data_IF_168161579484
#
_entry.id   IF_168161579484
#
_cell.length_a   1.000
_cell.length_b   1.000
_cell.length_c   1.000
_cell.angle_alpha   90.00
_cell.angle_beta   90.00
_cell.angle_gamma   90.00
#
_symmetry.space_group_name_H-M   'P 1'
#
loop_
_entity.id
_entity.type
_entity.pdbx_description
1 polymer ?
#
# COMPACT_ATOMS: atom_id res chain seq x y z
N UNK A 1 -16.02 4.64 -16.61
CA UNK A 1 -17.14 3.94 -15.72
C UNK A 1 -17.07 3.67 -14.52
N UNK A 2 -17.42 4.71 -14.02
CA UNK A 2 -17.93 5.07 -12.20
C UNK A 2 -18.54 3.30 -11.50
N UNK A 3 -17.92 2.90 -10.40
CA UNK A 3 -19.06 1.83 -9.86
C UNK A 3 -19.25 2.61 -8.78
N UNK A 4 -20.46 2.56 -8.43
CA UNK A 4 -20.65 2.60 -6.73
C UNK A 4 -20.73 1.00 -6.25
N UNK A 5 -19.41 1.50 -4.85
CA UNK A 5 -19.35 0.77 -4.21
C UNK A 5 -20.60 0.43 -2.81
N UNK A 6 -20.84 -0.60 -2.75
CA UNK A 6 -21.45 -0.57 -1.39
C UNK A 6 -21.49 -1.25 -0.59
N UNK A 7 -21.02 -0.79 0.69
CA UNK A 7 -20.18 -1.12 1.88
C UNK A 7 -20.72 -2.26 2.84
N UNK A 8 -21.07 -3.34 3.11
CA UNK A 8 -22.18 -3.96 4.54
C UNK A 8 -21.65 -4.68 4.95
N UNK A 9 -21.47 -4.21 6.32
CA UNK A 9 -20.66 -5.28 7.48
C UNK A 9 -21.71 -6.12 8.39
N UNK A 10 -21.17 -7.10 8.16
CA UNK A 10 -21.95 -8.20 8.94
C UNK A 10 -21.10 -8.67 10.46
N UNK A 11 -21.82 -8.83 11.29
CA UNK A 11 -21.18 -9.24 12.63
C UNK A 11 -22.28 -10.15 13.34
N UNK A 12 -21.66 -11.62 13.72
CA UNK A 12 -22.30 -12.71 14.19
C UNK A 12 -23.22 -13.19 13.08
N UNK A 13 -22.31 -13.07 11.65
CA UNK A 13 -24.03 -13.34 10.27
C UNK A 13 -24.96 -12.42 10.68
N UNK A 14 -25.07 -11.36 11.17
CA UNK A 14 -25.99 -10.34 11.36
C UNK A 14 -25.84 -9.19 10.63
N UNK A 15 -26.97 -8.10 10.28
CA UNK A 15 -26.24 -7.22 9.23
C UNK A 15 -25.84 -6.19 10.84
N UNK A 16 -24.97 -5.59 10.35
CA UNK A 16 -24.34 -4.65 11.06
C UNK A 16 -24.46 -3.09 11.11
N UNK A 17 -24.24 -3.21 10.29
CA UNK A 17 -23.39 -1.65 9.24
C UNK A 17 -23.98 -1.63 7.67
N UNK A 18 -24.79 -0.77 7.13
CA UNK A 18 -24.57 -0.96 5.83
C UNK A 18 -25.04 0.79 5.35
N UNK A 19 -25.26 1.21 4.00
CA UNK A 19 -25.25 2.49 3.81
C UNK A 19 -26.93 3.37 4.39
N UNK A 20 -27.74 2.47 4.63
CA UNK A 20 -28.92 2.88 4.88
C UNK A 20 -28.28 3.51 6.39
N UNK A 21 -27.74 2.35 7.26
CA UNK A 21 -28.12 2.48 8.75
C UNK A 21 -26.62 3.65 8.91
N UNK A 22 -25.99 3.74 7.70
CA UNK A 22 -25.10 5.22 8.51
C UNK A 22 -25.24 6.24 7.81
N UNK A 23 -26.52 6.50 6.99
CA UNK A 23 -26.90 7.73 6.66
C UNK A 23 -27.68 8.43 7.97
N UNK A 24 -28.55 6.71 8.91
CA UNK A 24 -29.26 7.29 9.74
C UNK A 24 -28.72 8.10 11.15
N UNK A 25 -27.20 7.02 11.38
CA UNK A 25 -26.47 7.95 12.09
C UNK A 25 -26.18 8.86 12.33
N UNK A 26 -25.82 9.52 10.25
CA UNK A 26 -25.30 10.75 9.92
C UNK A 26 -26.49 11.93 10.59
N UNK A 27 -27.57 11.57 9.84
CA UNK A 27 -28.78 12.18 10.23
C UNK A 27 -29.44 12.58 11.69
N UNK A 28 -28.68 11.10 12.53
CA UNK A 28 -29.27 11.67 14.04
C UNK A 28 -27.85 12.61 14.50
N UNK A 29 -27.14 12.11 14.23
CA UNK A 29 -25.61 13.47 14.71
C UNK A 29 -25.71 14.78 14.39
N UNK A 30 -26.43 14.92 12.78
CA UNK A 30 -26.66 16.40 12.44
C UNK A 30 -27.85 16.77 13.36
N UNK A 31 -29.08 15.82 13.69
CA UNK A 31 -30.42 16.65 14.05
C UNK A 31 -30.68 16.41 15.56
N UNK A 32 -29.70 15.79 16.59
CA UNK A 32 -29.96 15.30 17.60
C UNK A 32 -30.75 14.43 18.00
N UNK A 33 -31.68 13.92 17.03
CA UNK A 33 -32.83 13.06 17.04
C UNK A 33 -33.22 12.32 16.38
N UNK A 34 -33.64 10.96 16.64
CA UNK A 34 -33.96 9.43 16.45
C UNK A 34 -35.24 9.90 15.31
N UNK A 35 -36.28 10.12 15.64
CA UNK A 35 -37.34 10.88 14.49
C UNK A 35 -37.19 11.57 13.81
N UNK A 36 -36.28 12.77 13.66
CA UNK A 36 -36.03 13.61 12.80
C UNK A 36 -34.87 12.74 11.96
N UNK A 37 -34.01 12.34 12.45
CA UNK A 37 -33.24 11.39 11.67
C UNK A 37 -33.68 10.22 10.82
N UNK A 38 -34.47 9.64 11.25
CA UNK A 38 -35.57 8.48 10.49
C UNK A 38 -35.93 8.67 9.38
N UNK A 39 -36.48 10.03 9.37
CA UNK A 39 -37.21 10.69 8.06
C UNK A 39 -36.10 11.36 7.22
N UNK A 40 -34.93 11.68 7.32
CA UNK A 40 -34.34 12.41 6.93
C UNK A 40 -33.21 10.75 5.98
N UNK A 41 -33.47 10.26 6.93
CA UNK A 41 -32.51 8.61 6.27
C UNK A 41 -33.60 8.27 5.33
N UNK A 42 -35.01 8.81 5.14
CA UNK A 42 -36.02 7.70 4.45
C UNK A 42 -36.16 6.60 4.60
N UNK A 43 -36.16 6.40 6.11
CA UNK A 43 -36.90 5.18 6.90
C UNK A 43 -37.94 5.11 7.96
N UNK A 44 -38.85 4.23 8.27
CA UNK A 44 -39.66 4.34 9.46
C UNK A 44 -38.96 4.67 10.94
N UNK A 45 -39.65 5.70 11.68
CA UNK A 45 -38.95 5.96 13.18
C UNK A 45 -38.54 4.07 13.63
N UNK A 46 -39.87 3.28 13.54
CA UNK A 46 -39.67 1.78 13.94
C UNK A 46 -38.41 1.46 13.26
N UNK A 47 -38.26 1.14 12.24
CA UNK A 47 -37.14 0.88 11.48
C UNK A 47 -36.10 1.32 11.98
N UNK A 48 -35.73 2.75 12.28
CA UNK A 48 -34.31 3.00 12.79
C UNK A 48 -34.32 2.69 14.47
N UNK A 49 -35.36 2.98 14.90
CA UNK A 49 -35.36 1.91 16.25
C UNK A 49 -34.93 0.52 16.45
N UNK A 50 -35.39 -0.05 15.65
CA UNK A 50 -35.04 -1.26 15.52
C UNK A 50 -33.32 -1.49 14.99
N UNK A 51 -33.15 -1.01 14.11
CA UNK A 51 -31.62 -0.51 13.61
C UNK A 51 -30.84 -0.60 14.73
N UNK A 52 -31.01 0.59 15.12
CA UNK A 52 -30.34 1.09 15.92
C UNK A 52 -29.93 0.16 17.49
N UNK A 53 -31.35 -0.46 17.51
CA UNK A 53 -30.87 -1.85 19.02
C UNK A 53 -30.28 -2.77 18.23
N UNK A 54 -30.49 -3.70 17.38
CA UNK A 54 -29.85 -4.32 16.46
C UNK A 54 -28.28 -3.99 16.85
N UNK A 55 -28.18 -2.88 16.43
CA UNK A 55 -26.47 -2.86 16.13
C UNK A 55 -25.83 -2.69 17.80
N UNK A 56 -26.97 -1.72 18.67
CA UNK A 56 -26.11 -2.20 19.82
C UNK A 56 -26.37 -3.62 20.83
N UNK A 57 -27.23 -4.26 20.05
CA UNK A 57 -26.95 -5.83 20.09
C UNK A 57 -25.63 -6.70 19.99
N UNK A 58 -25.43 -6.45 18.78
CA UNK A 58 -23.91 -6.69 18.03
C UNK A 58 -22.90 -5.83 18.65
N UNK A 59 -22.45 -4.87 19.16
CA UNK A 59 -21.74 -4.16 19.77
C UNK A 59 -21.41 -4.29 21.14
N UNK A 60 -20.19 -3.62 21.08
CA UNK A 60 -19.81 -4.04 22.79
C UNK A 60 -20.17 -2.31 23.53
N UNK A 61 -20.58 -1.97 23.07
CA UNK A 61 -21.05 0.03 23.48
C UNK A 61 -21.93 0.21 22.24
N UNK A 62 -22.79 0.81 22.80
CA UNK A 62 -24.06 1.24 22.70
C UNK A 62 -23.70 2.13 21.84
N UNK A 63 -24.54 2.48 20.04
CA UNK A 63 -24.15 3.82 19.49
C UNK A 63 -25.02 4.90 19.81
N UNK A 64 -25.84 5.21 20.35
CA UNK A 64 -26.59 6.36 20.73
C UNK A 64 -26.79 6.61 22.49
N UNK A 65 -26.37 7.87 22.43
CA UNK A 65 -26.89 7.87 24.22
C UNK A 65 -28.62 9.06 23.74
N UNK A 66 -29.36 8.86 25.23
CA UNK A 66 -30.41 9.53 24.92
C UNK A 66 -30.28 10.66 25.86
N UNK A 67 -30.14 11.67 25.78
CA UNK A 67 -30.12 13.04 27.39
C UNK A 67 -31.75 12.63 28.10
N UNK A 68 -31.83 11.96 28.74
CA UNK A 68 -33.17 12.52 29.70
C UNK A 68 -33.53 13.56 29.75
N UNK A 69 -34.55 13.12 28.93
CA UNK A 69 -35.77 13.95 28.67
C UNK A 69 -36.40 15.34 29.53
N UNK A 70 -36.34 16.81 29.84
CA UNK A 70 -37.35 17.72 30.24
C UNK A 70 -38.51 18.05 29.04
N UNK A 71 -39.01 18.92 29.25
CA UNK A 71 -40.29 19.50 28.88
C UNK A 71 -40.52 19.62 27.16
N UNK A 72 -39.19 19.83 26.45
CA UNK A 72 -39.13 19.62 25.12
C UNK A 72 -38.12 18.63 24.30
N UNK A 73 -38.14 17.79 24.95
CA UNK A 73 -37.42 16.04 24.17
C UNK A 73 -36.19 15.85 24.54
N UNK A 74 -36.02 15.00 25.08
CA UNK A 74 -34.90 14.73 25.15
C UNK A 74 -33.76 14.46 24.00
N UNK A 75 -32.73 14.80 23.97
CA UNK A 75 -31.33 15.05 22.53
C UNK A 75 -31.06 13.82 22.21
N UNK A 76 -30.61 13.21 20.90
CA UNK A 76 -29.97 12.00 21.00
C UNK A 76 -28.52 12.31 20.30
N UNK A 77 -28.02 12.08 21.35
CA UNK A 77 -26.64 12.23 20.50
C UNK A 77 -25.79 10.69 19.28
N UNK A 78 -25.04 10.51 19.25
CA UNK A 78 -23.97 9.30 19.25
C UNK A 78 -22.98 9.24 20.22
N UNK A 79 -22.56 8.03 20.47
CA UNK A 79 -21.60 7.91 21.57
C UNK A 79 -20.45 8.09 21.09
N UNK A 80 -19.33 7.99 21.69
CA UNK A 80 -18.11 7.59 21.00
C UNK A 80 -17.32 6.21 20.34
N UNK A 81 -18.27 5.49 20.39
CA UNK A 81 -18.39 4.10 19.55
C UNK A 81 -19.17 4.35 18.26
N UNK A 82 -20.63 5.05 17.83
CA UNK A 82 -21.21 5.37 17.21
C UNK A 82 -20.32 6.12 16.47
N UNK A 83 -20.10 7.22 16.90
CA UNK A 83 -18.47 8.28 15.95
C UNK A 83 -17.43 7.27 15.31
N UNK A 84 -16.63 6.52 16.31
CA UNK A 84 -15.79 5.73 15.26
C UNK A 84 -16.26 4.96 14.46
N UNK A 85 -17.44 4.39 14.50
CA UNK A 85 -18.31 3.72 13.42
C UNK A 85 -18.41 4.16 12.25
N UNK A 86 -19.00 5.69 12.30
CA UNK A 86 -19.11 6.25 10.89
C UNK A 86 -17.83 6.81 10.59
N UNK A 87 -16.69 7.32 11.26
CA UNK A 87 -15.22 7.51 10.70
C UNK A 87 -14.53 6.18 9.97
N UNK A 88 -14.84 5.02 10.88
CA UNK A 88 -14.30 3.88 10.41
C UNK A 88 -14.99 3.51 9.02
N UNK A 89 -16.68 3.43 8.56
CA UNK A 89 -17.04 2.97 7.65
C UNK A 89 -16.92 4.29 6.72
N UNK A 90 -16.72 5.37 6.66
CA UNK A 90 -15.78 6.06 5.46
C UNK A 90 -14.78 5.86 5.55
N UNK A 91 -14.04 5.64 6.47
CA UNK A 91 -12.27 5.16 5.96
C UNK A 91 -12.51 4.04 5.12
N UNK A 92 -13.20 2.89 5.08
CA UNK A 92 -13.49 1.77 4.60
C UNK A 92 -13.64 2.04 3.32
N UNK A 93 -14.66 3.10 3.38
CA UNK A 93 -15.33 3.09 1.70
C UNK A 93 -14.33 4.06 0.76
N UNK A 94 -13.52 4.51 1.02
CA UNK A 94 -12.56 5.51 0.50
C UNK A 94 -11.25 4.53 0.27
N UNK A 95 -11.27 3.84 0.77
CA UNK A 95 -9.87 1.98 0.80
C UNK A 95 -10.45 1.55 -0.34
N UNK A 96 -11.57 0.86 -0.54
CA UNK A 96 -12.47 -0.01 -0.93
C UNK A 96 -12.39 0.97 -2.93
N UNK A 97 -13.16 1.77 -2.78
CA UNK A 97 -13.07 3.31 -4.20
C UNK A 97 -11.25 2.98 -4.86
N UNK A 98 -10.51 3.06 -3.65
CA UNK A 98 -8.92 2.85 -4.20
C UNK A 98 -8.61 1.77 -4.90
N UNK A 99 -9.03 0.75 -4.30
CA UNK A 99 -8.70 -0.67 -4.47
C UNK A 99 -9.15 -0.64 -5.89
N UNK A 100 -10.58 -0.51 -6.10
CA UNK A 100 -11.32 -0.66 -7.18
C UNK A 100 -10.65 0.17 -8.71
N UNK A 101 -10.42 1.55 -8.10
CA UNK A 101 -9.77 2.17 -9.14
C UNK A 101 -8.81 1.95 -9.72
N UNK A 102 -7.72 0.88 -8.72
CA UNK A 102 -6.87 -0.12 -9.74
C UNK A 102 -7.50 -0.99 -10.59
N UNK A 103 -8.05 -1.54 -10.47
CA UNK A 103 -8.95 -2.81 -11.31
C UNK A 103 -9.19 -1.99 -13.00
N UNK A 104 -8.99 -0.64 -13.18
CA UNK A 104 -9.02 0.10 -14.51
C UNK A 104 -7.60 -0.39 -15.43
N UNK A 105 -6.37 -0.90 -14.52
CA UNK A 105 -5.35 -0.89 -15.15
C UNK A 105 -4.77 -2.09 -15.42
N UNK A 106 -5.48 -2.98 -16.71
CA UNK A 106 -5.04 -4.25 -17.22
C UNK A 106 -3.86 -4.55 -16.95
N UNK A 107 -3.20 -4.56 -16.49
CA UNK A 107 -1.55 -4.66 -16.58
C UNK A 107 -1.27 -5.74 -15.10
N UNK A 108 -2.18 -5.60 -14.18
CA UNK A 108 -2.13 -6.49 -12.73
C UNK A 108 -2.10 -7.45 -12.91
N UNK A 109 -1.25 -8.55 -12.25
CA UNK A 109 -1.54 -9.63 -11.52
C UNK A 109 -2.57 -9.24 -10.40
N UNK A 110 -3.88 -9.64 -10.33
CA UNK A 110 -4.83 -9.85 -9.13
C UNK A 110 -4.58 -11.06 -8.15
N UNK A 111 -3.76 -11.80 -8.29
CA UNK A 111 -3.61 -13.05 -7.40
C UNK A 111 -3.05 -12.61 -6.28
N UNK A 112 -1.91 -11.40 -6.38
CA UNK A 112 -1.28 -10.97 -5.51
C UNK A 112 -1.55 -10.04 -4.54
N UNK A 113 -1.83 -9.63 -3.18
CA UNK A 113 -2.45 -8.36 -2.71
C UNK A 113 -1.43 -7.99 -2.25
N UNK A 114 -0.38 -7.93 -2.00
CA UNK A 114 1.31 -7.32 -2.12
C UNK A 114 1.08 -5.75 -3.27
N UNK A 115 0.89 -7.09 -4.17
CA UNK A 115 1.01 -6.05 -5.72
C UNK A 115 -0.49 -5.45 -5.72
N UNK A 116 -1.32 -5.73 -5.49
CA UNK A 116 -2.82 -4.97 -5.27
C UNK A 116 -2.70 -3.51 -4.70
N UNK A 117 -2.27 -3.56 -2.90
CA UNK A 117 -1.86 -2.69 -2.07
C UNK A 117 -0.64 -1.75 -2.36
N UNK A 118 0.28 -2.26 -3.01
CA UNK A 118 1.18 -1.30 -3.47
C UNK A 118 1.22 0.07 -3.90
N UNK A 119 0.01 -0.34 -5.29
CA UNK A 119 -0.16 1.00 -6.01
C UNK A 119 -0.98 1.43 -5.38
N UNK A 120 -2.26 1.30 -4.19
CA UNK A 120 -2.96 2.02 -3.32
C UNK A 120 -2.35 2.75 -1.94
N UNK A 121 -1.63 2.25 -1.79
CA UNK A 121 -1.45 2.56 -0.42
C UNK A 121 0.50 3.73 -0.07
N UNK A 122 1.12 3.49 0.28
CA UNK A 122 1.95 4.45 0.49
C UNK A 122 2.95 3.83 -1.02
N UNK A 123 2.98 5.57 -0.92
CA UNK A 123 4.03 5.55 -2.00
C UNK A 123 4.91 6.24 -1.88
N UNK A 124 6.51 5.55 -2.46
CA UNK A 124 7.63 5.84 -2.07
C UNK A 124 8.42 6.99 -3.30
N UNK A 125 9.29 7.17 -2.61
CA UNK A 125 10.78 8.30 -3.80
C UNK A 125 11.43 7.28 -4.31
N UNK A 126 11.14 5.34 -4.54
CA UNK A 126 12.33 5.03 -4.61
C UNK A 126 11.73 4.80 -5.99
N UNK A 127 12.36 5.11 -7.44
CA UNK A 127 12.08 4.98 -8.52
C UNK A 127 12.21 3.72 -9.03
N UNK A 128 13.06 2.59 -8.55
CA UNK A 128 13.37 1.06 -8.75
C UNK A 128 12.39 0.37 -7.35
N UNK A 129 11.21 -0.57 -7.72
CA UNK A 129 10.55 -0.93 -7.13
C UNK A 129 10.16 -2.19 -7.34
N UNK A 130 10.74 -3.47 -7.25
CA UNK A 130 10.81 -4.82 -7.76
C UNK A 130 10.52 -5.73 -7.01
N UNK A 131 8.97 -6.48 -7.69
CA UNK A 131 8.42 -7.41 -6.48
C UNK A 131 9.16 -8.77 -6.97
N UNK A 132 9.55 -9.76 -5.45
CA UNK A 132 9.75 -10.66 -5.46
C UNK A 132 9.75 -11.64 -4.58
N UNK A 133 9.96 -12.72 -4.16
CA UNK A 133 9.87 -13.43 -3.30
C UNK A 133 11.23 -14.14 -2.35
N UNK A 134 10.94 -13.76 -1.14
CA UNK A 134 12.45 -14.20 0.04
C UNK A 134 12.44 -16.08 -0.36
N UNK A 135 14.05 -16.46 -1.04
CA UNK A 135 14.35 -17.87 -1.19
C UNK A 135 15.38 -18.15 -0.41
N UNK A 136 16.23 -17.31 0.36
CA UNK A 136 17.03 -17.56 1.08
C UNK A 136 17.13 -16.62 2.89
N UNK A 137 17.45 -16.51 4.21
CA UNK A 137 17.88 -15.54 4.83
C UNK A 137 19.36 -15.96 5.46
N UNK A 138 20.40 -15.32 5.79
CA UNK A 138 21.50 -15.56 6.46
C UNK A 138 20.53 -15.24 8.09
N UNK A 139 21.69 -16.02 9.22
CA UNK A 139 21.35 -15.72 10.38
C UNK A 139 22.29 -15.28 11.32
N UNK A 140 23.14 -13.94 10.62
CA UNK A 140 24.25 -13.24 11.40
C UNK A 140 23.66 -12.30 12.34
N UNK A 141 24.45 -11.88 13.15
CA UNK A 141 23.97 -11.06 14.11
C UNK A 141 24.20 -9.88 13.80
N UNK A 142 23.05 -8.61 14.68
CA UNK A 142 23.46 -7.46 13.98
C UNK A 142 22.19 -7.04 12.56
N UNK A 143 23.04 -7.60 11.73
CA UNK A 143 22.67 -7.55 10.05
C UNK A 143 22.97 -8.30 9.46
N UNK A 144 21.80 -8.70 8.97
CA UNK A 144 21.62 -9.90 8.25
C UNK A 144 20.89 -10.15 6.48
N UNK A 145 21.34 -10.92 5.53
CA UNK A 145 20.85 -10.44 4.02
C UNK A 145 20.18 -11.77 4.11
N UNK A 146 19.14 -10.93 3.23
CA UNK A 146 18.56 -11.41 2.41
C UNK A 146 18.22 -11.83 1.35
N UNK A 147 18.11 -12.82 -0.01
CA UNK A 147 18.10 -13.20 -1.22
C UNK A 147 16.77 -13.06 -1.46
N UNK A 148 16.29 -12.33 -2.50
CA UNK A 148 15.24 -12.36 -3.24
C UNK A 148 15.71 -12.70 -4.68
N UNK A 149 14.51 -13.65 -5.50
CA UNK A 149 13.73 -13.63 -6.53
C UNK A 149 12.86 -12.94 -6.98
N UNK A 150 13.13 -12.19 -8.40
CA UNK A 150 12.26 -11.15 -8.69
C UNK A 150 11.17 -11.64 -9.44
N UNK A 151 9.78 -11.20 -9.79
CA UNK A 151 8.72 -11.25 -10.61
C UNK A 151 9.17 -12.39 -11.84
N UNK A 152 10.52 -12.05 -12.66
CA UNK A 152 11.07 -12.70 -13.89
C UNK A 152 11.23 -14.34 -13.71
N UNK A 153 11.75 -14.50 -12.11
CA UNK A 153 12.00 -15.89 -11.73
C UNK A 153 13.40 -16.19 -12.24
N UNK A 154 14.10 -15.37 -12.60
CA UNK A 154 15.58 -15.47 -12.92
C UNK A 154 16.54 -14.63 -11.88
N UNK A 155 16.06 -13.24 -12.01
CA UNK A 155 17.00 -11.66 -11.12
C UNK A 155 16.97 -12.36 -9.91
N UNK A 156 18.55 -11.84 -9.28
CA UNK A 156 18.29 -12.56 -7.73
C UNK A 156 18.97 -10.99 -7.64
N UNK A 157 18.39 -10.85 -6.18
CA UNK A 157 18.69 -9.17 -5.21
C UNK A 157 18.97 -9.90 -4.24
N UNK A 158 20.05 -9.38 -3.37
CA UNK A 158 20.65 -9.40 -2.03
C UNK A 158 20.25 -8.04 -1.54
N UNK A 159 19.68 -7.90 -0.50
CA UNK A 159 19.34 -7.00 0.62
C UNK A 159 19.90 -7.54 2.23
N UNK A 160 20.09 -6.21 2.59
CA UNK A 160 20.61 -6.19 3.82
C UNK A 160 20.20 -5.55 4.81
N UNK A 161 19.63 -6.20 5.91
CA UNK A 161 18.61 -5.34 7.27
C UNK A 161 18.96 -5.86 8.32
N UNK A 162 18.90 -5.09 9.72
CA UNK A 162 18.86 -5.72 10.72
C UNK A 162 17.86 -7.06 11.31
N UNK A 163 18.54 -7.39 12.46
CA UNK A 163 17.83 -8.96 12.54
C UNK A 163 16.70 -8.64 12.89
N UNK A 164 16.22 -7.57 13.77
CA UNK A 164 15.09 -7.54 14.55
C UNK A 164 13.93 -6.61 13.06
N UNK A 165 14.52 -6.43 12.16
CA UNK A 165 13.70 -6.05 11.01
C UNK A 165 13.31 -7.18 10.24
N UNK A 166 14.06 -8.20 10.05
CA UNK A 166 13.97 -9.22 9.25
C UNK A 166 13.19 -10.60 10.16
N UNK A 167 13.30 -10.29 11.66
CA UNK A 167 11.86 -10.75 12.36
C UNK A 167 10.32 -9.67 12.30
N UNK A 168 10.92 -8.74 12.79
CA UNK A 168 9.48 -8.26 12.88
C UNK A 168 8.71 -8.26 11.30
N UNK A 169 8.93 -8.24 10.17
CA UNK A 169 8.96 -8.08 9.17
C UNK A 169 8.74 -9.49 8.25
N UNK A 170 8.83 -10.83 9.57
CA UNK A 170 8.53 -12.30 9.32
C UNK A 170 9.28 -12.88 7.63
N UNK A 171 10.65 -11.91 7.52
CA UNK A 171 10.96 -12.90 6.10
C UNK A 171 11.51 -13.63 6.10
N UNK A 172 10.46 -15.05 5.87
CA UNK A 172 10.92 -16.35 5.83
C UNK A 172 11.05 -16.36 4.17
N UNK A 173 11.63 -17.52 3.61
CA UNK A 173 11.32 -18.26 2.43
C UNK A 173 9.96 -18.37 1.80
N UNK A 174 9.81 -18.10 0.91
CA UNK A 174 8.03 -18.02 -0.04
C UNK A 174 7.62 -16.71 0.47
N UNK A 175 8.21 -15.32 1.22
CA UNK A 175 7.50 -14.69 1.40
C UNK A 175 7.66 -13.46 0.26
N UNK A 176 6.33 -12.71 -0.38
CA UNK A 176 5.96 -11.87 -0.85
C UNK A 176 6.98 -10.12 -0.72
N UNK A 177 7.61 -9.76 -0.91
CA UNK A 177 8.24 -8.25 -0.67
C UNK A 177 8.56 -7.87 -2.29
N UNK A 178 8.39 -6.65 -1.95
CA UNK A 178 8.75 -5.07 -2.32
C UNK A 178 10.22 -4.95 -2.54
N UNK A 179 11.36 -5.18 -2.88
CA UNK A 179 12.46 -3.92 -2.97
C UNK A 179 12.48 -2.83 -3.24
N UNK A 180 12.66 -1.75 -2.33
CA UNK A 180 12.81 -0.19 -2.67
C UNK A 180 14.37 0.02 -2.95
N UNK A 181 14.86 0.76 -4.30
CA UNK A 181 16.38 1.16 -4.44
C UNK A 181 16.10 2.69 -4.91
N UNK A 182 16.66 3.48 -4.04
CA UNK A 182 16.83 5.22 -4.92
C UNK A 182 17.62 4.46 -6.06
N UNK A 183 17.31 5.86 -6.82
CA UNK A 183 18.04 5.80 -8.40
C UNK A 183 19.21 6.34 -7.98
N UNK A 184 19.47 7.17 -6.86
CA UNK A 184 21.08 7.74 -6.85
C UNK A 184 21.82 6.49 -6.47
N UNK A 185 21.66 5.53 -5.65
CA UNK A 185 22.00 4.76 -5.08
C UNK A 185 22.52 3.57 -5.98
N UNK A 186 22.22 3.64 -7.20
CA UNK A 186 22.53 2.88 -8.37
C UNK A 186 23.62 3.43 -9.54
N UNK A 187 24.86 2.87 -9.20
CA UNK A 187 25.52 3.62 -10.48
C UNK A 187 25.87 2.51 -11.38
N UNK A 188 26.37 2.94 -12.52
CA UNK A 188 26.27 2.06 -13.96
C UNK A 188 27.75 1.55 -14.27
N UNK A 189 27.69 0.17 -15.32
CA UNK A 189 29.32 0.17 -16.02
C UNK A 189 28.80 -0.90 -17.43
N UNK A 190 29.95 -0.25 -17.80
CA UNK A 190 29.82 -1.13 -19.53
C UNK A 190 30.82 -1.97 -19.20
N UNK A 191 31.32 -2.01 -18.83
CA UNK A 191 32.85 -3.02 -17.88
C UNK A 191 32.85 -4.51 -17.49
N UNK A 192 33.94 -5.43 -17.29
CA UNK A 192 33.67 -6.38 -16.42
C UNK A 192 33.45 -5.47 -15.14
N UNK A 193 32.69 -5.99 -14.21
CA UNK A 193 32.62 -5.82 -12.95
C UNK A 193 33.80 -5.12 -12.45
N UNK A 194 33.95 -4.01 -11.70
CA UNK A 194 34.77 -3.74 -11.11
C UNK A 194 35.48 -4.43 -9.75
N UNK A 195 36.88 -4.72 -9.82
CA UNK A 195 37.32 -5.43 -8.21
C UNK A 195 36.48 -5.12 -7.33
N UNK A 196 36.11 -4.10 -7.28
CA UNK A 196 35.20 -3.46 -5.72
C UNK A 196 33.85 -4.50 -6.17
N UNK A 197 33.69 -4.91 -4.60
CA UNK A 197 32.31 -5.90 -4.55
C UNK A 197 31.33 -5.48 -4.35
N UNK A 198 29.97 -5.39 -5.29
CA UNK A 198 28.63 -4.86 -5.13
C UNK A 198 28.11 -6.30 -4.76
N UNK A 199 27.02 -6.64 -4.04
CA UNK A 199 26.11 -7.12 -3.25
C UNK A 199 25.32 -7.50 -4.81
N UNK A 200 25.18 -6.81 -6.16
CA UNK A 200 23.68 -6.58 -6.64
C UNK A 200 24.71 -5.97 -8.22
N UNK A 201 24.33 -6.79 -9.00
CA UNK A 201 24.43 -6.39 -10.34
C UNK A 201 23.48 -7.02 -11.45
N UNK A 202 22.36 -6.18 -11.75
CA UNK A 202 21.66 -6.15 -12.63
C UNK A 202 22.17 -5.58 -14.36
N UNK A 203 21.63 -6.56 -15.33
CA UNK A 203 22.26 -6.30 -16.39
C UNK A 203 20.69 -6.21 -17.50
N UNK A 204 21.00 -5.00 -18.08
CA UNK A 204 19.72 -4.88 -19.33
C UNK A 204 20.78 -3.80 -20.09
N UNK A 205 19.40 -3.48 -21.30
CA UNK A 205 19.62 -1.97 -21.73
C UNK A 205 19.05 -0.83 -21.99
N UNK A 206 20.15 0.63 -21.68
CA UNK A 206 19.39 1.60 -21.84
C UNK A 206 18.43 1.45 -22.74
N UNK A 207 17.17 2.65 -22.38
CA UNK A 207 16.37 2.40 -23.00
C UNK A 207 15.84 3.97 -23.02
N UNK A 208 16.04 4.88 -21.94
CA UNK A 208 16.26 6.33 -22.10
C UNK A 208 17.50 6.91 -21.49
N UNK A 209 17.88 8.13 -22.19
CA UNK A 209 18.58 9.01 -21.18
C UNK A 209 18.05 10.29 -21.28
N UNK A 210 18.32 11.31 -19.67
CA UNK A 210 17.14 12.39 -19.65
C UNK A 210 18.91 13.19 -18.97
N UNK A 211 19.36 14.22 -19.24
CA UNK A 211 20.34 15.03 -18.60
C UNK A 211 19.67 16.46 -18.56
N UNK A 212 19.89 16.72 -17.24
CA UNK A 212 19.54 17.71 -16.38
C UNK A 212 20.76 18.35 -16.12
N UNK A 213 20.71 19.90 -15.44
CA UNK A 213 21.78 20.80 -15.27
C UNK A 213 22.93 20.04 -14.63
N UNK A 214 22.93 19.29 -13.90
CA UNK A 214 23.67 18.08 -12.47
C UNK A 214 23.65 16.81 -12.78
N UNK A 215 22.79 16.13 -13.19
CA UNK A 215 22.65 15.12 -13.22
C UNK A 215 21.67 14.03 -14.57
N UNK A 216 22.07 12.97 -14.72
CA UNK A 216 21.61 12.13 -15.68
C UNK A 216 21.20 11.44 -15.27
N UNK A 217 19.35 10.98 -15.41
CA UNK A 217 18.66 10.29 -14.94
C UNK A 217 18.79 8.89 -16.35
N UNK A 218 18.93 7.49 -16.20
CA UNK A 218 19.05 6.50 -17.15
C UNK A 218 18.14 5.60 -16.79
N UNK A 219 17.07 5.18 -17.87
CA UNK A 219 16.05 4.31 -17.95
C UNK A 219 17.27 2.94 -18.35
N UNK A 220 16.68 1.95 -17.87
CA UNK A 220 17.58 0.54 -18.15
C UNK A 220 16.41 -0.61 -18.13
N UNK A 221 16.18 -1.18 -19.14
CA UNK A 221 15.33 -2.37 -19.25
C UNK A 221 16.07 -3.11 -18.80
N UNK A 222 15.94 -4.04 -18.04
CA UNK A 222 16.46 -5.49 -17.73
C UNK A 222 16.37 -6.42 -18.73
N UNK A 223 17.24 -7.68 -18.80
CA UNK A 223 16.61 -8.85 -19.20
C UNK A 223 15.45 -9.65 -18.92
N UNK A 224 15.00 -9.29 -17.49
CA UNK A 224 13.74 -9.56 -16.99
C UNK A 224 12.58 -9.12 -17.60
N UNK A 225 12.71 -7.88 -18.13
CA UNK A 225 11.94 -6.94 -18.72
C UNK A 225 11.64 -6.18 -17.51
N UNK A 226 11.67 -5.55 -16.73
CA UNK A 226 11.48 -4.64 -15.33
C UNK A 226 12.55 -3.59 -16.01
N UNK A 227 12.06 -2.52 -15.75
CA UNK A 227 12.73 -1.32 -16.22
C UNK A 227 13.09 -0.58 -14.45
N UNK A 228 14.43 -0.15 -14.63
CA UNK A 228 15.07 0.12 -13.79
C UNK A 228 15.60 1.71 -14.11
N UNK A 229 16.00 2.46 -13.37
CA UNK A 229 16.18 3.96 -12.99
C UNK A 229 17.37 4.26 -11.93
N UNK A 230 18.14 4.93 -12.84
CA UNK A 230 19.47 4.81 -12.26
C UNK A 230 19.70 6.86 -12.28
N UNK A 231 20.37 7.51 -11.03
CA UNK A 231 20.15 8.81 -11.54
C UNK A 231 22.24 8.86 -11.19
N UNK A 232 23.07 9.43 -11.81
CA UNK A 232 24.15 9.54 -12.02
C UNK A 232 24.71 11.20 -11.94
N UNK A 233 25.60 11.67 -11.30
CA UNK A 233 26.48 13.07 -12.26
C UNK A 233 26.30 13.15 -13.73
N UNK A 234 26.23 14.59 -13.74
CA UNK A 234 26.57 14.19 -15.48
C UNK A 234 28.10 13.60 -15.79
N UNK A 235 29.21 14.06 -14.90
CA UNK A 235 30.71 13.83 -15.23
C UNK A 235 30.83 12.11 -14.83
N UNK A 236 29.97 11.27 -14.79
CA UNK A 236 30.05 10.17 -14.28
C UNK A 236 29.10 9.48 -15.47
N UNK A 237 28.45 9.80 -15.94
CA UNK A 237 27.37 9.85 -17.44
C UNK A 237 28.61 9.61 -18.48
N UNK A 238 28.91 10.95 -18.73
CA UNK A 238 29.76 11.56 -19.54
C UNK A 238 30.89 10.46 -20.13
N UNK A 239 31.53 10.30 -18.49
CA UNK A 239 32.45 8.85 -18.69
C UNK A 239 32.41 7.88 -19.45
N UNK A 240 30.62 7.17 -19.04
CA UNK A 240 30.30 6.20 -19.51
C UNK A 240 30.30 6.03 -21.02
N UNK A 241 30.15 7.54 -21.66
CA UNK A 241 29.51 7.62 -22.76
C UNK A 241 28.36 6.69 -23.31
N UNK A 242 27.56 7.24 -22.84
CA UNK A 242 26.31 6.40 -22.80
C UNK A 242 24.92 6.68 -24.08
N UNK A 243 24.63 5.69 -24.46
CA UNK A 243 23.97 5.58 -25.79
C UNK A 243 22.72 4.66 -26.15
N UNK A 244 21.64 5.16 -26.57
CA UNK A 244 20.54 4.04 -26.44
C UNK A 244 20.90 2.72 -27.08
N UNK A 245 20.11 1.70 -26.51
CA UNK A 245 20.24 0.27 -26.54
C UNK A 245 22.01 -0.26 -25.90
N UNK A 246 22.73 0.70 -25.45
CA UNK A 246 24.00 -0.13 -24.45
C UNK A 246 23.77 -1.15 -23.75
N UNK A 247 24.09 -2.17 -24.04
CA UNK A 247 24.30 -3.00 -22.85
C UNK A 247 25.36 -2.77 -21.48
N UNK A 248 24.74 -2.53 -20.55
CA UNK A 248 25.20 -2.03 -19.00
C UNK A 248 24.71 -3.02 -17.64
N UNK A 249 25.64 -2.48 -17.12
CA UNK A 249 25.02 -3.56 -15.73
C UNK A 249 25.27 -2.37 -14.78
N UNK A 250 24.03 -1.98 -13.68
CA UNK A 250 23.51 -1.51 -12.82
C UNK A 250 23.97 -2.26 -11.33
N UNK A 251 24.77 -1.36 -10.38
CA UNK A 251 25.49 -2.16 -9.24
C UNK A 251 24.67 -1.12 -8.04
N UNK A 252 24.88 -1.93 -7.04
CA UNK A 252 24.21 -1.35 -5.72
C UNK A 252 24.80 -2.34 -4.43
N UNK A 253 25.05 -1.51 -3.42
CA UNK A 253 24.93 -2.75 -2.01
C UNK A 253 23.53 -3.36 -1.51
N UNK A 254 23.78 -4.58 -1.14
CA UNK A 254 22.52 -4.94 -0.20
C UNK A 254 21.92 -3.90 1.07
N UNK A 255 22.60 -3.47 1.38
CA UNK A 255 22.44 -1.94 2.63
C UNK A 255 21.56 -0.92 1.94
N UNK A 256 21.69 -0.85 0.55
CA UNK A 256 20.83 0.21 -0.01
C UNK A 256 19.70 -0.52 -0.54
N UNK A 257 19.21 -1.31 -0.21
CA UNK A 257 17.83 -2.30 -0.51
C UNK A 257 16.60 -2.18 0.73
N UNK A 258 15.92 -1.49 0.63
CA UNK A 258 14.44 -1.58 1.48
C UNK A 258 13.56 -2.86 1.23
N UNK A 259 13.07 -3.14 2.39
CA UNK A 259 11.78 -4.06 1.80
C UNK A 259 10.61 -3.53 2.66
N UNK A 260 9.40 -3.75 1.62
CA UNK A 260 8.27 -3.70 2.13
C UNK A 260 7.72 -4.95 1.64
N UNK A 261 6.41 -5.15 2.67
CA UNK A 261 6.23 -6.61 3.09
C UNK A 261 4.64 -6.20 3.70
N UNK A 262 3.67 -6.90 3.29
CA UNK A 262 2.58 -7.54 4.54
C UNK A 262 2.97 -7.73 5.52
N UNK A 263 2.77 -7.28 6.18
CA UNK A 263 2.20 -8.11 7.90
C UNK A 263 1.23 -9.39 7.97
#
# INVERSE_FOLDING_TARGET
MQAEILLTLKLQQRLFADPRRILLLKQIKATGSISQGAKLAGISYKSAWDAINEMNQLADETMVDRATGGKGGGGTNLTRYGERLLQLYDLLSQIQQKAFDVLKDDLLPLDSLLAAISRFSLQTSARNQFFGTITDRDHNQVQQHVRILLADGQTSLNAALTEQSADRLDLIKGKEVLALIKAPWITLTKEQLPDNHFDNALTGQVSKIETGEKSTEVLIVLDGGETLCSTLTNQNADKLKLHLKDKITALFNADQVIIATLC
#
